data_IF_539475920932
#
_entry.id   IF_539475920932
#
_cell.length_a   1.000
_cell.length_b   1.000
_cell.length_c   1.000
_cell.angle_alpha   90.00
_cell.angle_beta   90.00
_cell.angle_gamma   90.00
#
_symmetry.space_group_name_H-M   'P 1'
#
loop_
_entity.id
_entity.type
_entity.pdbx_description
1 polymer ?
#
# COMPACT_ATOMS: atom_id res chain seq x y z
N UNK A 1 13.24 12.83 -35.44
CA UNK A 1 13.91 11.65 -36.31
C UNK A 1 15.33 11.49 -36.07
N UNK A 2 15.96 10.84 -34.84
CA UNK A 2 17.15 10.37 -34.81
C UNK A 2 17.93 8.57 -34.08
N UNK A 3 18.15 8.06 -35.02
CA UNK A 3 18.01 6.74 -34.77
C UNK A 3 19.74 6.30 -34.47
N UNK A 4 19.53 5.84 -32.96
CA UNK A 4 20.99 5.56 -32.25
C UNK A 4 20.98 3.83 -32.15
N UNK A 5 21.56 3.11 -33.03
CA UNK A 5 21.81 1.79 -32.44
C UNK A 5 22.93 1.86 -31.88
N UNK A 6 22.79 1.29 -30.68
CA UNK A 6 23.86 0.35 -29.88
C UNK A 6 23.31 -1.08 -29.35
N UNK A 7 24.11 -1.97 -30.67
CA UNK A 7 24.86 -2.70 -30.70
C UNK A 7 25.08 -3.42 -29.34
N UNK A 8 24.90 -5.26 -30.03
CA UNK A 8 24.71 -6.42 -29.19
C UNK A 8 26.34 -6.33 -28.38
N UNK A 9 25.92 -7.44 -27.24
CA UNK A 9 27.01 -7.89 -26.50
C UNK A 9 26.32 -9.23 -26.49
N UNK A 10 27.33 -9.76 -27.82
CA UNK A 10 27.86 -11.18 -27.67
C UNK A 10 29.45 -11.07 -26.55
N UNK A 11 29.42 -12.13 -25.93
CA UNK A 11 30.93 -12.17 -25.02
C UNK A 11 30.54 -13.70 -24.74
N UNK A 12 30.97 -14.81 -25.41
CA UNK A 12 30.99 -15.70 -25.21
C UNK A 12 32.11 -16.21 -24.30
N UNK A 13 31.87 -17.36 -23.49
CA UNK A 13 32.51 -18.15 -21.79
C UNK A 13 32.62 -19.50 -22.11
N UNK A 14 33.54 -19.79 -22.91
CA UNK A 14 34.05 -20.92 -23.27
C UNK A 14 34.65 -21.88 -22.10
N UNK A 15 34.09 -22.39 -20.65
CA UNK A 15 35.35 -23.14 -19.76
C UNK A 15 34.66 -24.51 -20.00
N UNK A 16 35.21 -25.30 -20.40
CA UNK A 16 35.29 -26.76 -20.03
C UNK A 16 36.11 -27.14 -18.92
N UNK A 17 35.69 -27.72 -18.16
CA UNK A 17 36.41 -28.68 -17.23
C UNK A 17 35.36 -29.70 -17.55
N UNK A 18 36.57 -30.99 -17.62
CA UNK A 18 35.99 -32.61 -17.53
C UNK A 18 35.12 -33.51 -16.34
N UNK A 19 34.36 -34.21 -16.84
CA UNK A 19 33.55 -34.68 -15.84
C UNK A 19 34.86 -35.90 -15.27
N UNK A 20 34.74 -35.85 -13.72
CA UNK A 20 34.90 -37.01 -12.80
C UNK A 20 33.74 -37.14 -11.91
N UNK A 21 32.80 -38.18 -12.30
CA UNK A 21 32.41 -39.03 -11.26
C UNK A 21 32.87 -39.68 -10.16
N UNK A 22 32.36 -39.31 -8.98
CA UNK A 22 32.59 -40.05 -7.54
C UNK A 22 31.52 -40.34 -7.10
N UNK A 23 30.61 -41.43 -6.82
CA UNK A 23 29.80 -42.46 -5.94
C UNK A 23 30.17 -41.96 -5.38
N UNK A 24 29.82 -41.13 -4.42
CA UNK A 24 29.79 -40.87 -2.75
C UNK A 24 28.29 -40.67 -2.60
N UNK A 25 27.59 -42.09 -1.69
CA UNK A 25 26.38 -41.96 -1.43
C UNK A 25 26.74 -41.60 0.06
N UNK A 26 26.25 -40.19 0.29
CA UNK A 26 25.56 -39.82 1.96
C UNK A 26 24.67 -39.01 1.22
N UNK A 27 23.34 -38.32 1.97
CA UNK A 27 22.29 -38.52 2.16
C UNK A 27 21.84 -37.30 1.12
N UNK A 28 20.93 -36.84 0.46
CA UNK A 28 20.27 -35.94 -0.50
C UNK A 28 20.02 -34.67 0.96
N UNK A 29 21.20 -33.62 0.57
CA UNK A 29 21.02 -32.26 0.93
C UNK A 29 19.83 -31.58 0.43
N UNK A 30 18.67 -31.38 0.76
CA UNK A 30 17.30 -31.04 0.13
C UNK A 30 18.10 -29.51 0.11
N UNK A 31 18.19 -28.98 -1.26
CA UNK A 31 18.58 -28.01 -1.16
C UNK A 31 17.75 -26.92 -0.99
N UNK A 32 17.77 -26.29 0.11
CA UNK A 32 16.81 -25.20 0.09
C UNK A 32 16.71 -24.18 -1.00
N UNK A 33 15.77 -24.11 -1.64
CA UNK A 33 15.59 -23.39 -2.74
C UNK A 33 15.60 -21.56 -2.36
N UNK A 34 16.91 -20.83 -3.17
CA UNK A 34 17.07 -19.61 -2.49
C UNK A 34 15.44 -19.25 -1.87
N UNK A 35 15.10 -18.74 -0.93
CA UNK A 35 14.15 -17.74 -0.35
C UNK A 35 14.11 -16.91 -1.51
N UNK A 36 12.99 -16.79 -2.41
CA UNK A 36 12.54 -15.42 -3.06
C UNK A 36 12.03 -14.44 -1.55
N UNK A 37 12.86 -13.37 -1.99
CA UNK A 37 12.26 -12.29 -1.08
C UNK A 37 11.23 -11.97 -1.17
N UNK A 38 10.23 -11.67 -0.35
CA UNK A 38 8.98 -11.98 -0.32
C UNK A 38 8.97 -10.37 -0.75
N UNK A 39 7.65 -10.13 -1.47
CA UNK A 39 7.20 -9.67 -2.38
C UNK A 39 6.80 -8.36 -1.16
N UNK A 40 6.96 -6.73 -1.19
CA UNK A 40 6.70 -6.32 -0.08
C UNK A 40 5.19 -5.87 -0.14
N UNK A 41 4.74 -6.26 1.32
CA UNK A 41 3.28 -6.19 1.81
C UNK A 41 2.66 -4.95 0.81
N UNK A 42 1.47 -5.05 0.03
CA UNK A 42 0.67 -3.98 -0.02
C UNK A 42 -0.08 -3.30 0.85
N UNK A 43 0.38 -2.04 0.92
CA UNK A 43 -0.64 -0.88 2.38
C UNK A 43 -1.40 -0.16 1.07
N UNK A 44 -2.32 0.09 1.82
CA UNK A 44 -3.29 1.13 1.93
C UNK A 44 -2.63 1.96 2.38
N UNK A 45 -2.49 3.48 1.43
CA UNK A 45 -2.10 4.65 1.77
C UNK A 45 -2.85 5.66 0.66
N UNK A 46 -3.60 6.20 1.65
CA UNK A 46 -4.40 7.51 0.78
C UNK A 46 -4.50 8.57 1.43
N UNK A 47 -4.56 9.91 0.47
CA UNK A 47 -4.96 11.21 1.43
C UNK A 47 -6.40 11.66 1.22
N UNK A 48 -7.05 11.98 2.22
CA UNK A 48 -8.34 12.49 1.82
C UNK A 48 -8.82 13.51 2.70
N UNK A 49 -9.77 14.54 1.90
CA UNK A 49 -10.45 15.61 2.69
C UNK A 49 -11.61 15.05 2.53
N UNK A 50 -11.90 14.96 3.93
CA UNK A 50 -13.35 14.74 4.72
C UNK A 50 -14.22 16.16 5.37
N UNK A 51 -15.35 15.83 4.58
CA UNK A 51 -16.75 17.10 5.15
C UNK A 51 -17.21 16.42 6.14
N UNK A 52 -17.72 16.61 7.38
CA UNK A 52 -18.48 16.38 8.26
C UNK A 52 -19.33 17.12 8.23
N UNK A 53 -20.86 16.55 9.03
CA UNK A 53 -21.72 17.40 9.00
C UNK A 53 -21.33 18.35 10.41
N UNK A 54 -22.11 19.01 10.60
CA UNK A 54 -22.02 20.59 11.16
C UNK A 54 -22.22 19.57 12.88
N UNK A 55 -23.40 18.48 13.12
CA UNK A 55 -23.35 18.11 14.41
C UNK A 55 -22.58 17.11 14.63
N UNK A 56 -21.10 17.19 14.24
CA UNK A 56 -20.02 16.85 14.18
C UNK A 56 -18.95 17.15 15.31
N UNK A 57 -19.32 17.28 16.57
CA UNK A 57 -18.64 18.47 17.70
C UNK A 57 -17.25 18.73 17.34
N UNK A 58 -16.47 17.33 17.29
CA UNK A 58 -15.07 17.43 17.66
C UNK A 58 -14.53 16.37 16.32
N UNK A 59 -14.53 17.07 14.79
CA UNK A 59 -14.55 16.19 13.90
C UNK A 59 -12.58 15.83 14.00
N UNK A 60 -11.93 16.39 14.54
CA UNK A 60 -10.80 16.29 14.50
C UNK A 60 -10.01 14.86 15.48
N UNK A 61 -11.11 14.78 16.55
CA UNK A 61 -10.56 13.90 17.45
C UNK A 61 -10.51 12.36 17.19
N UNK A 62 -9.53 11.74 17.99
CA UNK A 62 -9.00 10.31 17.46
C UNK A 62 -9.91 9.03 17.93
N UNK A 63 -11.41 9.45 18.90
CA UNK A 63 -11.98 8.85 18.64
C UNK A 63 -13.19 8.63 18.24
N UNK A 64 -13.14 10.53 17.02
CA UNK A 64 -14.73 10.65 16.02
C UNK A 64 -13.93 9.92 14.98
N UNK A 65 -12.26 10.15 14.72
CA UNK A 65 -11.78 9.31 13.54
C UNK A 65 -11.36 7.51 13.46
N UNK A 66 -11.68 7.32 15.14
CA UNK A 66 -11.68 5.76 15.54
C UNK A 66 -12.86 5.18 14.92
N UNK A 67 -14.09 5.99 15.25
CA UNK A 67 -15.65 5.61 15.11
C UNK A 67 -16.06 5.32 13.51
N UNK A 68 -15.51 6.55 12.71
CA UNK A 68 -16.07 7.01 11.36
C UNK A 68 -14.75 4.78 10.59
N UNK A 69 -14.52 4.00 11.22
CA UNK A 69 -13.90 3.67 11.18
C UNK A 69 -14.25 1.70 11.47
N UNK A 70 -15.42 2.16 11.97
CA UNK A 70 -15.69 0.78 13.13
C UNK A 70 -15.77 -0.49 12.37
N UNK A 71 -15.94 -0.52 11.39
CA UNK A 71 -16.76 -1.55 10.79
C UNK A 71 -15.45 -2.65 9.78
N UNK A 72 -14.03 -1.21 10.00
CA UNK A 72 -12.81 -1.49 8.90
C UNK A 72 -11.55 -2.09 9.84
N UNK A 73 -11.51 -3.05 10.47
CA UNK A 73 -10.77 -3.41 11.60
C UNK A 73 -9.08 -3.49 10.26
N UNK A 74 -8.00 -3.03 11.06
CA UNK A 74 -7.02 -3.07 10.06
C UNK A 74 -6.55 -2.04 9.84
N UNK A 75 -7.32 -1.05 9.41
CA UNK A 75 -7.64 1.14 8.72
C UNK A 75 -7.22 1.32 9.67
N UNK A 76 -6.74 3.06 9.53
CA UNK A 76 -6.15 3.96 10.51
C UNK A 76 -6.95 5.09 10.01
N UNK A 77 -7.39 6.11 10.30
CA UNK A 77 -7.11 7.31 9.91
C UNK A 77 -6.35 8.05 10.64
N UNK A 78 -5.26 9.30 10.10
CA UNK A 78 -4.60 10.02 10.97
C UNK A 78 -4.93 11.47 10.33
N UNK A 79 -5.30 12.17 11.37
CA UNK A 79 -5.30 13.54 11.43
C UNK A 79 -4.22 14.42 10.78
N UNK A 80 -4.43 15.39 9.57
CA UNK A 80 -2.95 15.62 8.93
C UNK A 80 -3.29 17.15 8.83
N UNK A 81 -4.51 17.61 8.52
CA UNK A 81 -5.18 18.97 9.01
C UNK A 81 -6.46 19.18 9.43
N UNK A 82 -6.89 20.06 9.77
CA UNK A 82 -7.98 20.80 9.91
C UNK A 82 -8.04 21.89 9.38
N UNK A 83 -9.06 22.55 8.15
CA UNK A 83 -9.48 23.77 7.42
C UNK A 83 -9.40 24.80 9.18
N UNK A 84 -8.73 25.62 8.69
CA UNK A 84 -8.66 26.75 9.97
C UNK A 84 -10.10 27.66 9.61
N UNK A 85 -10.55 27.67 8.67
CA UNK A 85 -12.00 28.49 8.61
C UNK A 85 -13.11 27.69 8.42
N UNK A 86 -13.34 26.50 7.99
CA UNK A 86 -13.76 25.21 8.60
C UNK A 86 -13.87 24.43 8.97
N UNK A 87 -13.79 24.00 10.63
CA UNK A 87 -13.51 23.34 11.26
C UNK A 87 -14.07 21.60 11.14
N UNK A 88 -15.37 21.80 10.12
CA UNK A 88 -15.89 20.79 9.62
C UNK A 88 -15.45 19.92 8.73
N UNK A 89 -14.08 20.36 8.00
CA UNK A 89 -13.11 19.86 6.72
C UNK A 89 -12.18 19.49 7.92
N UNK A 90 -11.70 18.09 7.62
CA UNK A 90 -10.02 17.54 7.55
C UNK A 90 -9.51 16.77 6.60
N UNK A 91 -8.23 16.85 6.98
CA UNK A 91 -7.69 16.49 5.88
C UNK A 91 -7.09 15.24 6.56
N UNK A 92 -7.36 13.97 6.15
CA UNK A 92 -6.57 12.71 6.81
C UNK A 92 -6.08 12.03 5.79
N UNK A 93 -4.99 11.03 6.70
CA UNK A 93 -4.51 10.08 6.04
C UNK A 93 -5.21 8.70 6.36
N UNK A 94 -5.81 8.00 5.53
CA UNK A 94 -6.14 6.46 5.53
C UNK A 94 -5.07 5.47 5.14
N UNK A 95 -4.70 4.85 6.65
CA UNK A 95 -3.29 3.65 5.99
C UNK A 95 -4.21 2.21 6.56
N UNK A 96 -3.65 0.90 6.01
CA UNK A 96 -4.20 -0.21 6.62
C UNK A 96 -3.32 -1.29 5.85
N UNK A 97 -3.86 -2.88 5.95
CA UNK A 97 -3.00 -3.60 5.36
C UNK A 97 -3.88 -3.93 4.71
N UNK A 98 -3.39 -4.44 3.11
CA UNK A 98 -4.18 -5.02 1.82
C UNK A 98 -3.83 -4.10 0.66
N UNK A 99 -4.50 -5.00 -0.45
CA UNK A 99 -4.45 -4.37 -2.02
C UNK A 99 -5.39 -3.02 -1.73
N UNK A 100 -4.87 -2.29 -2.64
CA UNK A 100 -5.57 -0.48 -2.90
C UNK A 100 -7.27 -0.90 -2.76
N UNK A 101 -7.85 -2.06 -3.42
CA UNK A 101 -9.48 -2.24 -3.64
C UNK A 101 -9.81 -2.60 -2.02
N UNK A 102 -9.20 -3.09 -1.12
CA UNK A 102 -9.81 -2.71 0.36
C UNK A 102 -9.67 -1.05 0.70
N UNK A 103 -8.69 -0.61 1.04
CA UNK A 103 -8.39 1.12 0.93
C UNK A 103 -9.98 1.43 0.25
N UNK A 104 -10.63 1.77 -1.28
CA UNK A 104 -11.53 2.22 -1.70
C UNK A 104 -12.99 1.51 -0.88
N UNK A 105 -12.53 0.24 -0.33
CA UNK A 105 -14.01 -0.09 0.18
C UNK A 105 -14.22 0.75 1.50
N UNK A 106 -12.96 1.33 1.74
CA UNK A 106 -13.49 1.99 3.22
C UNK A 106 -14.17 3.42 2.71
N UNK A 107 -13.60 4.05 1.69
CA UNK A 107 -13.78 5.29 1.30
C UNK A 107 -15.35 5.01 1.08
N UNK A 108 -15.23 3.84 0.44
CA UNK A 108 -16.98 3.87 0.16
C UNK A 108 -17.85 3.70 1.38
N UNK A 109 -17.68 3.22 2.25
CA UNK A 109 -18.03 2.70 3.46
C UNK A 109 -18.24 4.07 4.32
N UNK A 110 -17.29 4.80 4.33
CA UNK A 110 -17.36 6.22 5.09
C UNK A 110 -18.20 6.89 4.10
N UNK A 111 -18.20 7.37 3.22
CA UNK A 111 -19.48 8.04 2.45
C UNK A 111 -20.56 7.98 2.52
N UNK A 112 -20.98 6.91 3.32
CA UNK A 112 -22.45 6.12 3.11
C UNK A 112 -22.21 6.69 5.14
N UNK A 113 -21.66 7.14 5.85
CA UNK A 113 -21.96 7.22 7.29
C UNK A 113 -22.86 8.55 7.29
N UNK A 114 -23.80 8.81 8.08
CA UNK A 114 -24.55 9.91 7.92
C UNK A 114 -24.15 11.03 8.47
N UNK A 115 -22.66 11.08 9.45
CA UNK A 115 -21.73 12.11 9.40
C UNK A 115 -21.03 12.82 9.06
N UNK A 116 -20.50 12.19 7.49
CA UNK A 116 -20.52 12.25 6.31
C UNK A 116 -21.02 13.20 5.35
N UNK A 117 -20.25 14.05 5.10
CA UNK A 117 -21.22 15.08 3.88
C UNK A 117 -20.88 14.48 2.81
N UNK A 118 -19.28 14.81 2.70
CA UNK A 118 -18.57 14.36 1.20
C UNK A 118 -17.26 13.89 1.91
N UNK A 119 -16.68 13.13 0.72
CA UNK A 119 -15.14 12.52 1.24
C UNK A 119 -14.60 12.86 -0.18
N UNK A 120 -13.56 13.36 -0.75
CA UNK A 120 -12.68 13.46 -1.41
C UNK A 120 -11.08 12.84 -1.61
N UNK A 121 -10.95 11.92 -2.50
CA UNK A 121 -9.49 11.33 -2.75
C UNK A 121 -8.78 12.26 -3.60
N UNK A 122 -7.47 12.85 -2.62
CA UNK A 122 -6.85 13.77 -3.02
C UNK A 122 -5.20 13.21 -3.21
N UNK A 123 -5.09 12.02 -3.23
CA UNK A 123 -4.07 11.69 -3.49
C UNK A 123 -4.08 9.66 -2.95
N UNK A 124 -3.99 9.06 -4.48
CA UNK A 124 -3.77 7.19 -3.48
C UNK A 124 -2.19 7.03 -4.08
N UNK A 125 -1.11 6.61 -3.17
CA UNK A 125 0.47 6.19 -3.50
C UNK A 125 0.24 5.21 -3.51
N UNK A 126 0.35 4.92 -4.91
CA UNK A 126 0.45 3.27 -5.42
C UNK A 126 2.24 3.32 -5.58
#
# INVERSE_FOLDING_TARGET
>A
MNRNRWLARATSVLIGVAQLTVLTAAGIPAHAAPALPAAPPVRCDMRLRVELTPDVTNPSDAGTLSSLLRDHPGYRLSLRRQDLDNASVIMVDLTGSGPDVGCQAVVEAMRKDARIFTVDVQRSVR
#
